data_IF_765643699783
#
_entry.id   IF_765643699783
#
_cell.length_a   1.000
_cell.length_b   1.000
_cell.length_c   1.000
_cell.angle_alpha   90.00
_cell.angle_beta   90.00
_cell.angle_gamma   90.00
#
_symmetry.space_group_name_H-M   'P 1'
#
loop_
_entity.id
_entity.type
_entity.pdbx_description
1 polymer ?
#
# COMPACT_ATOMS: atom_id res chain seq x y z
N UNK A 1 0.59 19.22 -2.65
CA UNK A 1 -0.10 19.28 -4.36
C UNK A 1 -0.67 18.13 -3.96
N UNK A 2 -1.87 18.82 -4.82
CA UNK A 2 -2.50 17.62 -4.54
C UNK A 2 -2.68 16.52 -6.00
N UNK A 3 -3.03 15.09 -5.32
CA UNK A 3 -2.70 14.28 -6.56
C UNK A 3 -3.42 14.53 -7.68
N UNK A 4 -2.56 14.15 -8.65
CA UNK A 4 -3.32 13.74 -9.98
C UNK A 4 -3.31 12.96 -10.87
N UNK A 5 -2.52 12.07 -9.87
CA UNK A 5 -2.51 10.22 -10.97
C UNK A 5 -4.27 9.41 -10.84
N UNK A 6 -4.32 8.63 -11.62
CA UNK A 6 -4.81 7.76 -12.12
C UNK A 6 -5.53 6.96 -10.34
N UNK A 7 -6.79 7.39 -10.26
CA UNK A 7 -7.31 6.62 -9.13
C UNK A 7 -8.64 5.70 -9.54
N UNK A 8 -8.98 4.40 -8.73
CA UNK A 8 -10.30 3.66 -9.10
C UNK A 8 -10.87 3.47 -8.06
N UNK A 9 -11.87 3.08 -8.06
CA UNK A 9 -13.14 2.82 -6.76
C UNK A 9 -13.29 1.11 -7.24
N UNK A 10 -12.57 0.45 -5.88
CA UNK A 10 -11.97 -0.92 -5.88
C UNK A 10 -12.95 -1.51 -4.88
N UNK A 11 -14.25 -2.39 -4.86
CA UNK A 11 -15.00 -3.18 -3.79
C UNK A 11 -14.29 -3.76 -2.37
N UNK A 12 -14.49 -3.04 -1.37
CA UNK A 12 -13.79 -4.27 -0.13
C UNK A 12 -14.93 -5.17 0.00
N UNK A 13 -14.75 -6.43 0.32
CA UNK A 13 -15.82 -7.26 0.88
C UNK A 13 -16.63 -6.82 2.25
N UNK A 14 -17.84 -6.84 2.22
CA UNK A 14 -18.53 -6.45 3.44
C UNK A 14 -18.12 -7.90 4.60
N UNK A 15 -18.11 -6.87 5.80
CA UNK A 15 -17.06 -7.58 7.02
C UNK A 15 -15.37 -8.12 7.17
N UNK A 16 -15.17 -7.63 5.70
CA UNK A 16 -13.53 -7.65 5.88
C UNK A 16 -13.03 -7.12 7.05
N UNK A 17 -12.56 -7.68 8.20
CA UNK A 17 -12.06 -7.64 9.67
C UNK A 17 -10.83 -6.71 9.59
N UNK A 18 -9.52 -6.48 8.46
CA UNK A 18 -8.63 -6.36 8.61
C UNK A 18 -8.83 -4.32 8.09
N UNK A 19 -8.21 -3.96 9.21
CA UNK A 19 -7.70 -2.01 8.89
C UNK A 19 -7.29 -2.02 7.74
N UNK A 20 -7.66 -0.79 6.63
CA UNK A 20 -6.73 -0.28 5.87
C UNK A 20 -6.62 0.99 6.07
N UNK A 21 -5.30 1.63 6.03
CA UNK A 21 -4.82 3.35 6.56
C UNK A 21 -4.94 3.80 4.99
N UNK A 22 -4.81 4.66 5.28
CA UNK A 22 -4.37 5.72 4.02
C UNK A 22 -2.51 5.72 3.97
N UNK A 23 -1.97 5.00 2.69
CA UNK A 23 -0.86 4.71 2.19
C UNK A 23 -0.45 3.36 2.28
N UNK A 24 -1.64 2.41 3.19
CA UNK A 24 -1.25 1.01 2.89
C UNK A 24 -1.27 0.28 1.60
N UNK A 25 0.01 -0.38 1.19
CA UNK A 25 -0.82 -1.42 -0.56
C UNK A 25 -1.63 -1.99 -0.38
N UNK A 26 -2.36 -2.24 -1.52
CA UNK A 26 -3.48 -3.09 -1.42
C UNK A 26 -3.42 -3.88 -2.92
N UNK A 27 -3.53 -5.25 -2.62
CA UNK A 27 -3.90 -6.44 -3.60
C UNK A 27 -5.57 -6.83 -4.12
N UNK A 28 -5.30 -7.63 -4.90
CA UNK A 28 -6.45 -8.45 -5.03
C UNK A 28 -6.15 -9.70 -4.02
N UNK A 29 -7.05 -10.46 -3.34
CA UNK A 29 -7.75 -11.55 -2.83
C UNK A 29 -6.79 -12.50 -3.51
N UNK A 30 -6.06 -13.45 -3.06
CA UNK A 30 -6.04 -14.81 -3.71
C UNK A 30 -7.05 -15.68 -4.08
N UNK A 31 -6.95 -15.87 -5.49
CA UNK A 31 -7.93 -16.56 -5.98
C UNK A 31 -7.63 -17.79 -5.67
N UNK A 32 -7.06 -18.82 -4.96
CA UNK A 32 -6.74 -20.22 -4.59
C UNK A 32 -7.36 -20.64 -3.81
N UNK A 33 -8.52 -19.86 -2.77
CA UNK A 33 -8.89 -20.69 -2.22
C UNK A 33 -9.63 -19.37 -0.78
N UNK A 34 -9.63 -18.50 -1.35
CA UNK A 34 -10.08 -16.87 -0.57
C UNK A 34 -11.57 -16.87 -0.40
N UNK A 35 -12.23 -16.55 0.64
CA UNK A 35 -13.61 -16.01 0.41
C UNK A 35 -14.04 -14.82 -0.02
N UNK A 36 -13.01 -14.28 -0.28
CA UNK A 36 -12.55 -12.69 -0.52
C UNK A 36 -12.22 -12.71 -2.47
N UNK A 37 -12.13 -13.81 -2.92
CA UNK A 37 -12.34 -13.49 -3.99
C UNK A 37 -12.35 -12.20 -4.92
N UNK A 38 -12.18 -11.32 -5.29
CA UNK A 38 -12.20 -10.37 -6.82
C UNK A 38 -12.40 -9.11 -5.63
N UNK A 39 -11.93 -8.80 -4.33
CA UNK A 39 -12.27 -8.04 -3.86
C UNK A 39 -11.04 -7.35 -3.00
N UNK A 40 -10.87 -6.40 -2.69
CA UNK A 40 -9.65 -5.62 -2.20
C UNK A 40 -9.25 -6.38 -0.58
N UNK A 41 -7.87 -6.69 -0.78
CA UNK A 41 -7.40 -7.01 0.63
C UNK A 41 -5.80 -5.97 0.78
N UNK A 42 -5.71 -5.83 2.27
CA UNK A 42 -4.45 -5.25 2.74
C UNK A 42 -3.35 -6.48 2.46
N UNK A 43 -2.39 -5.87 1.19
CA UNK A 43 -1.10 -6.66 1.76
C UNK A 43 -0.58 -6.04 2.89
N UNK A 44 0.34 -6.76 3.95
CA UNK A 44 0.66 -6.85 4.94
C UNK A 44 1.69 -7.60 5.10
N UNK A 45 2.21 -8.18 4.15
CA UNK A 45 3.53 -9.54 4.55
C UNK A 45 4.52 -8.89 3.85
N UNK A 46 6.05 -9.03 4.38
CA UNK A 46 7.58 -9.41 3.50
C UNK A 46 7.06 -10.19 2.02
N UNK A 47 7.48 -9.43 1.10
CA UNK A 47 7.09 -9.87 -0.55
C UNK A 47 5.34 -9.66 -0.64
N UNK A 48 5.15 -8.86 -0.66
CA UNK A 48 3.63 -8.47 -1.36
C UNK A 48 3.61 -9.30 -2.78
N UNK A 49 2.75 -9.76 -2.65
CA UNK A 49 2.63 -10.74 -4.18
C UNK A 49 1.05 -9.97 -4.89
N UNK A 50 1.66 -9.36 -5.88
CA UNK A 50 0.70 -9.15 -6.56
C UNK A 50 -0.27 -7.69 -6.25
N UNK A 51 0.65 -6.43 -5.99
CA UNK A 51 0.01 -5.09 -5.43
C UNK A 51 -0.97 -4.29 -6.76
N UNK A 52 -1.75 -3.86 -6.13
CA UNK A 52 -2.91 -3.33 -7.00
C UNK A 52 -2.53 -1.79 -6.85
N UNK A 53 -2.01 -1.19 -5.97
CA UNK A 53 -2.15 0.41 -5.72
C UNK A 53 -1.87 0.84 -4.11
N UNK A 54 -1.65 1.57 -3.98
CA UNK A 54 -2.09 2.44 -2.95
C UNK A 54 -3.61 2.73 -2.29
N UNK A 55 -3.73 2.34 -1.14
CA UNK A 55 -5.16 2.51 -0.37
C UNK A 55 -4.91 4.22 -0.02
N UNK A 56 -5.77 5.38 -0.58
CA UNK A 56 -6.37 6.52 -0.31
C UNK A 56 -7.20 6.73 0.51
N UNK A 57 -8.23 5.90 0.95
CA UNK A 57 -9.36 6.34 1.67
C UNK A 57 -10.91 5.36 0.98
N UNK A 58 -12.08 5.35 1.65
CA UNK A 58 -12.69 4.88 1.31
C UNK A 58 -14.39 5.20 1.36
N UNK A 59 -15.25 4.63 0.90
CA UNK A 59 -16.73 5.47 1.03
C UNK A 59 -17.30 4.14 1.30
N UNK A 60 -18.67 3.80 2.10
CA UNK A 60 -19.59 3.16 2.16
C UNK A 60 -20.89 3.64 3.05
N UNK A 61 -21.91 3.20 2.57
CA UNK A 61 -23.53 3.61 3.64
C UNK A 61 -22.92 2.80 4.89
N UNK A 62 -23.37 3.75 6.14
CA UNK A 62 -23.01 3.12 7.51
C UNK A 62 -24.20 2.65 7.72
N UNK A 63 -24.01 1.20 8.20
CA UNK A 63 -24.81 0.17 8.55
C UNK A 63 -25.95 0.54 9.77
N UNK A 64 -25.20 1.79 10.92
CA UNK A 64 -25.85 2.09 12.10
C UNK A 64 -26.77 3.36 11.60
N UNK A 65 -26.19 4.29 10.80
CA UNK A 65 -27.08 5.72 10.73
C UNK A 65 -27.59 5.99 9.08
N UNK A 66 -27.22 4.78 8.17
CA UNK A 66 -28.06 5.01 6.89
C UNK A 66 -27.18 5.91 5.53
N UNK A 67 -26.56 6.43 6.35
CA UNK A 67 -25.71 8.02 6.04
C UNK A 67 -24.16 7.23 5.17
N UNK A 68 -24.63 7.75 3.65
CA UNK A 68 -23.08 7.62 2.57
C UNK A 68 -21.48 8.33 4.03
N UNK A 69 -20.88 7.72 3.69
CA UNK A 69 -19.27 8.34 4.82
C UNK A 69 -18.44 7.79 4.10
N UNK A 70 -17.50 9.14 4.07
CA UNK A 70 -15.89 8.78 3.63
C UNK A 70 -15.09 9.04 4.54
N UNK A 71 -14.30 7.75 4.63
CA UNK A 71 -13.28 8.18 5.57
C UNK A 71 -11.82 7.91 5.33
N UNK A 72 -10.80 8.66 5.54
CA UNK A 72 -9.15 8.39 4.80
C UNK A 72 -8.69 6.72 5.68
N UNK A 73 -9.39 6.09 6.53
CA UNK A 73 -9.17 4.60 6.27
C UNK A 73 -10.27 3.78 6.78
N UNK A 74 -9.99 2.66 5.98
CA UNK A 74 -11.36 1.48 6.87
C UNK A 74 -10.95 0.91 8.32
N UNK A 75 -12.07 1.35 8.65
CA UNK A 75 -11.73 0.34 10.43
C UNK A 75 -11.79 -1.20 10.71
N UNK A 76 -11.80 -2.18 9.66
CA UNK A 76 -12.63 -3.33 9.44
C UNK A 76 -14.18 -3.41 10.09
N UNK A 77 -14.20 -4.82 9.72
CA UNK A 77 -16.00 -5.74 9.94
C UNK A 77 -17.10 -4.64 9.64
N UNK A 78 -17.20 -3.27 8.54
CA UNK A 78 -18.08 -2.61 8.20
C UNK A 78 -18.87 -3.83 7.57
N UNK A 79 -20.26 -4.16 8.33
CA UNK A 79 -21.23 -5.12 7.34
C UNK A 79 -22.24 -4.23 6.14
N UNK A 80 -21.54 -3.60 5.45
CA UNK A 80 -22.22 -2.93 4.09
C UNK A 80 -21.87 -3.57 2.79
N UNK A 81 -22.77 -3.20 1.88
CA UNK A 81 -22.53 -3.99 0.75
C UNK A 81 -21.55 -2.88 -0.28
N UNK A 82 -21.89 -1.82 -0.03
CA UNK A 82 -21.44 -1.02 -1.01
C UNK A 82 -20.24 -0.07 -0.61
N UNK A 83 -19.01 -0.82 -0.32
CA UNK A 83 -17.59 -0.62 0.66
C UNK A 83 -16.73 -0.07 -1.06
N UNK A 84 -16.59 0.67 -1.04
CA UNK A 84 -15.37 1.07 -2.26
C UNK A 84 -14.00 2.09 -1.72
N UNK A 85 -13.32 1.28 -1.67
CA UNK A 85 -11.79 1.72 -1.79
C UNK A 85 -11.56 2.99 -2.37
N UNK A 86 -10.98 3.78 -2.52
CA UNK A 86 -9.92 4.61 -3.16
C UNK A 86 -8.83 4.01 -3.50
N UNK A 87 -8.22 3.78 -4.83
CA UNK A 87 -6.70 3.10 -4.85
C UNK A 87 -6.23 4.10 -5.76
N UNK A 88 -4.75 4.34 -5.52
CA UNK A 88 -4.27 4.94 -6.70
C UNK A 88 -3.15 3.81 -7.23
N UNK A 89 -3.77 3.69 -8.89
CA UNK A 89 -3.52 2.61 -9.42
C UNK A 89 -2.26 2.76 -10.47
N UNK A 90 -1.55 3.68 -10.63
CA UNK A 90 -0.58 4.17 -11.76
C UNK A 90 0.79 3.54 -11.56
N UNK A 91 1.43 2.49 -11.91
CA UNK A 91 2.35 2.11 -11.52
C UNK A 91 3.18 2.62 -11.55
N UNK A 92 3.33 4.13 -12.11
CA UNK A 92 4.56 5.11 -12.55
C UNK A 92 4.26 6.22 -11.14
N UNK A 93 3.20 6.26 -10.55
CA UNK A 93 3.21 7.24 -9.29
C UNK A 93 4.36 7.07 -8.57
N UNK A 94 5.39 7.96 -7.75
CA UNK A 94 6.26 8.05 -7.08
C UNK A 94 5.65 7.75 -5.45
N UNK A 95 6.17 7.40 -4.61
CA UNK A 95 5.98 7.11 -3.18
C UNK A 95 7.14 7.47 -2.21
N UNK A 96 6.86 8.36 -1.40
CA UNK A 96 7.54 8.21 -0.32
C UNK A 96 7.96 7.66 1.10
N UNK A 97 8.40 7.06 1.40
CA UNK A 97 8.50 6.31 2.42
C UNK A 97 9.78 5.94 2.94
N UNK A 98 9.70 5.86 4.32
CA UNK A 98 10.84 5.71 5.65
C UNK A 98 11.05 4.52 5.36
N UNK A 99 11.75 3.94 5.51
CA UNK A 99 12.58 2.47 5.58
C UNK A 99 13.08 2.31 7.33
N UNK A 100 12.54 1.09 7.71
CA UNK A 100 12.64 0.79 8.70
C UNK A 100 14.57 0.54 9.30
N UNK A 101 15.55 0.67 8.16
CA UNK A 101 16.75 1.09 8.80
C UNK A 101 17.14 1.60 7.71
N UNK A 102 18.60 1.58 7.87
CA UNK A 102 19.52 2.03 6.78
C UNK A 102 19.65 1.43 5.25
N UNK A 103 19.60 2.50 4.51
CA UNK A 103 19.49 1.74 3.01
C UNK A 103 20.59 3.16 2.64
N UNK A 104 21.16 2.16 1.66
CA UNK A 104 22.81 2.38 1.62
C UNK A 104 22.59 3.09 -0.32
N UNK A 105 23.47 4.09 -0.90
CA UNK A 105 23.92 4.71 -1.98
C UNK A 105 23.43 3.45 -3.11
N UNK A 106 24.64 2.10 -2.30
CA UNK A 106 24.49 1.26 -3.69
C UNK A 106 22.81 0.88 -4.19
N UNK A 107 21.93 0.92 -3.01
CA UNK A 107 20.56 0.39 -3.13
C UNK A 107 20.06 1.32 -4.28
N UNK A 108 20.02 2.15 -4.93
CA UNK A 108 19.85 2.83 -6.37
C UNK A 108 19.26 2.04 -7.21
N UNK A 109 18.25 2.49 -7.50
CA UNK A 109 17.98 1.74 -8.65
C UNK A 109 17.45 -0.11 -8.63
N UNK A 110 17.84 -0.17 -7.51
CA UNK A 110 17.64 -1.85 -7.30
C UNK A 110 16.01 -1.66 -6.57
N UNK A 111 15.51 -3.22 -6.52
CA UNK A 111 14.11 -3.58 -5.82
C UNK A 111 14.16 -3.40 -4.39
N UNK A 112 13.11 -3.25 -3.74
CA UNK A 112 12.64 -3.25 -1.82
C UNK A 112 11.25 -4.07 -2.04
N UNK A 113 11.17 -4.59 -0.58
CA UNK A 113 9.62 -4.77 -0.39
C UNK A 113 9.52 -3.58 0.89
N UNK A 114 7.80 -3.83 1.03
CA UNK A 114 7.63 -3.06 2.16
C UNK A 114 7.35 -4.08 3.37
N UNK A 115 7.13 -3.18 4.65
CA UNK A 115 6.83 -4.25 5.83
C UNK A 115 5.67 -3.41 6.43
N UNK A 116 5.21 -3.87 7.57
CA UNK A 116 4.04 -3.28 8.46
C UNK A 116 4.83 -3.54 10.09
N UNK A 117 5.67 -2.41 10.04
CA UNK A 117 6.59 -2.52 11.41
C UNK A 117 5.47 -2.42 12.49
N UNK A 118 4.35 -1.08 12.16
CA UNK A 118 3.47 -1.00 12.97
C UNK A 118 2.17 -0.44 12.79
N UNK A 119 0.89 -1.19 13.66
CA UNK A 119 -0.25 -0.71 13.21
C UNK A 119 -0.62 0.71 12.38
N UNK A 120 -1.35 1.03 11.78
CA UNK A 120 -2.00 2.55 11.33
C UNK A 120 -2.82 3.02 12.26
N UNK A 121 -2.49 4.15 11.95
CA UNK A 121 -2.85 5.09 13.51
C UNK A 121 -4.33 6.02 13.12
N UNK A 122 -5.55 5.40 13.90
CA UNK A 122 -7.01 5.59 13.83
C UNK A 122 -7.61 6.66 13.83
N UNK A 123 -6.64 7.62 14.57
CA UNK A 123 -6.46 9.13 14.62
C UNK A 123 -6.46 9.80 13.74
N UNK A 124 -5.29 9.64 13.16
CA UNK A 124 -5.19 10.73 11.60
C UNK A 124 -5.30 9.64 10.43
N UNK A 125 -5.57 8.19 10.20
CA UNK A 125 -5.86 7.49 9.66
C UNK A 125 -5.08 7.01 8.46
N UNK A 126 -3.88 7.40 8.79
CA UNK A 126 -2.19 7.10 8.06
C UNK A 126 -1.84 5.78 8.84
N UNK A 127 -1.40 5.26 7.40
CA UNK A 127 -0.47 4.13 7.39
C UNK A 127 0.84 4.19 8.51
N UNK A 128 1.23 2.91 8.97
CA UNK A 128 2.35 2.30 9.95
C UNK A 128 3.59 1.95 8.74
N UNK A 129 3.61 1.79 7.35
CA UNK A 129 3.96 0.89 6.70
C UNK A 129 4.91 1.59 6.10
N UNK A 130 6.49 0.65 6.06
CA UNK A 130 7.34 1.47 6.18
C UNK A 130 8.62 0.59 4.96
N UNK A 131 9.71 0.93 4.26
CA UNK A 131 10.59 0.29 3.62
C UNK A 131 11.26 -0.66 4.51
N UNK A 132 11.24 -2.27 4.16
CA UNK A 132 11.87 -3.46 4.72
C UNK A 132 13.66 -3.05 4.16
N UNK A 133 14.31 -2.49 5.17
CA UNK A 133 15.88 -2.29 4.93
C UNK A 133 16.47 -3.68 4.30
N UNK A 134 16.21 -4.36 5.21
CA UNK A 134 16.76 -5.94 5.31
C UNK A 134 16.95 -6.33 3.56
N UNK A 135 15.73 -6.25 2.59
CA UNK A 135 15.82 -6.34 1.53
C UNK A 135 15.82 -5.79 0.58
N UNK A 136 16.63 -4.28 0.66
CA UNK A 136 17.09 -3.75 0.14
C UNK A 136 18.00 -4.26 -1.55
N UNK A 137 17.86 -4.05 -2.43
CA UNK A 137 18.90 -4.66 -3.67
C UNK A 137 18.46 -6.71 -3.80
N UNK A 138 17.32 -6.96 -3.21
CA UNK A 138 16.78 -7.99 -3.80
C UNK A 138 16.34 -8.14 -4.99
N UNK A 139 16.17 -9.20 -5.41
CA UNK A 139 15.78 -9.36 -7.16
C UNK A 139 14.50 -10.08 -7.19
N UNK A 140 13.46 -9.37 -7.51
CA UNK A 140 12.02 -9.41 -7.56
C UNK A 140 10.97 -8.91 -6.48
N UNK A 141 11.75 -7.81 -5.71
CA UNK A 141 10.96 -7.14 -4.91
C UNK A 141 10.08 -6.27 -5.66
N UNK A 142 8.72 -6.13 -5.10
CA UNK A 142 7.54 -5.08 -5.53
C UNK A 142 7.87 -4.13 -5.68
N UNK A 143 8.40 -3.31 -4.93
CA UNK A 143 9.09 -1.97 -4.83
C UNK A 143 10.71 -1.82 -5.78
N UNK A 144 10.48 -0.37 -6.27
CA UNK A 144 11.89 -0.01 -6.97
C UNK A 144 12.50 1.44 -6.03
N UNK A 145 13.42 1.35 -5.89
CA UNK A 145 14.01 2.94 -5.20
C UNK A 145 14.39 3.91 -6.71
N UNK A 146 14.06 4.66 -6.57
CA UNK A 146 13.50 5.54 -7.39
C UNK A 146 15.10 6.98 -7.05
N UNK A 147 14.64 7.07 -5.81
CA UNK A 147 15.95 8.56 -5.27
C UNK A 147 15.60 8.14 -3.97
N UNK A 148 16.64 9.08 -3.33
CA UNK A 148 16.28 9.14 -1.56
C UNK A 148 16.22 10.81 -1.56
N UNK A 149 15.11 10.62 -0.33
CA UNK A 149 14.73 11.81 0.11
C UNK A 149 16.31 12.73 1.10
N UNK A 150 16.67 13.53 0.32
CA UNK A 150 17.89 14.20 1.11
C UNK A 150 17.22 15.47 1.87
N UNK A 151 16.88 16.00 3.22
CA UNK A 151 16.47 16.42 4.09
C UNK A 151 16.96 16.55 5.89
N UNK A 152 16.70 17.82 6.25
CA UNK A 152 16.93 17.75 7.88
C UNK A 152 16.59 17.00 8.52
N UNK A 153 17.23 15.51 9.25
CA UNK A 153 16.60 14.31 9.48
C UNK A 153 16.84 13.34 8.87
N UNK A 154 17.08 13.18 7.69
CA UNK A 154 16.69 12.05 6.45
C UNK A 154 18.83 12.03 5.60
N UNK A 155 18.98 11.59 5.40
CA UNK A 155 20.44 11.45 4.38
C UNK A 155 20.47 10.09 4.47
N UNK A 156 21.30 9.45 2.88
CA UNK A 156 21.71 8.44 2.75
C UNK A 156 22.36 7.70 4.08
N UNK A 157 22.24 6.36 4.18
CA UNK A 157 22.48 5.40 4.88
C UNK A 157 22.20 5.80 6.50
N UNK A 158 21.42 6.74 7.05
CA UNK A 158 21.04 6.95 8.33
C UNK A 158 20.03 5.59 8.48
N UNK A 159 19.95 5.71 10.26
CA UNK A 159 18.68 4.55 10.44
C UNK A 159 17.48 4.55 10.10
N UNK A 160 17.23 5.33 9.54
CA UNK A 160 15.89 5.74 9.14
C UNK A 160 15.89 6.27 8.10
N UNK A 161 16.22 5.77 7.09
CA UNK A 161 16.53 6.60 5.63
C UNK A 161 15.18 6.91 4.49
N UNK A 162 15.02 7.74 4.77
CA UNK A 162 13.57 7.88 3.73
C UNK A 162 14.12 8.18 1.93
N UNK A 163 13.02 7.23 1.38
CA UNK A 163 13.28 6.95 -0.08
C UNK A 163 11.92 6.96 -0.92
N UNK A 164 12.49 7.70 -2.24
CA UNK A 164 11.15 7.72 -3.19
C UNK A 164 11.07 6.19 -3.97
N UNK A 165 10.25 5.39 -3.93
CA UNK A 165 9.88 4.44 -4.68
C UNK A 165 8.59 4.45 -5.45
N UNK A 166 8.63 3.38 -6.52
CA UNK A 166 8.08 3.21 -7.78
C UNK A 166 7.53 1.97 -7.94
N UNK A 167 6.50 1.64 -7.94
CA UNK A 167 5.97 0.13 -8.03
C UNK A 167 6.72 -0.78 -8.95
N UNK A 168 6.94 -1.45 -9.00
CA UNK A 168 7.75 -2.92 -10.05
C UNK A 168 6.81 -3.25 -11.04
N UNK A 169 7.02 -3.06 -12.16
CA UNK A 169 5.14 -3.08 -13.15
C UNK A 169 5.50 -4.55 -13.05
N UNK A 170 6.42 -5.46 -12.86
CA UNK A 170 6.08 -6.75 -13.06
C UNK A 170 5.66 -7.39 -12.23
N UNK A 171 5.12 -6.80 -10.93
CA UNK A 171 4.27 -6.96 -9.96
C UNK A 171 3.21 -6.63 -9.61
N UNK A 172 3.07 -5.85 -10.89
CA UNK A 172 1.53 -4.92 -10.35
C UNK A 172 0.31 -6.05 -11.21
N UNK A 173 -0.81 -5.74 -10.17
CA UNK A 173 -1.57 -7.13 -10.25
C UNK A 173 -2.09 -6.67 -11.78
N UNK A 174 -2.46 -5.60 -12.17
CA UNK A 174 -3.31 -5.15 -13.59
C UNK A 174 -2.01 -5.33 -15.02
N UNK A 175 -0.80 -5.54 -14.25
CA UNK A 175 -0.26 -5.70 -15.92
C UNK A 175 0.68 -6.47 -15.62
N UNK A 176 0.89 -7.52 -14.25
CA UNK A 176 1.86 -8.91 -14.73
C UNK A 176 0.77 -9.94 -15.54
N UNK A 177 1.46 -10.96 -16.29
CA UNK A 177 1.15 -11.80 -17.35
C UNK A 177 -0.09 -12.55 -16.58
N UNK A 178 -0.38 -13.00 -15.36
CA UNK A 178 -0.99 -13.81 -14.67
C UNK A 178 -0.70 -13.57 -12.90
N UNK A 179 -2.20 -13.54 -12.48
CA UNK A 179 -1.71 -13.13 -11.02
C UNK A 179 -2.15 -14.89 -10.60
N UNK A 180 -0.87 -14.84 -9.65
CA UNK A 180 -0.77 -15.99 -9.36
C UNK A 180 -1.17 -16.57 -7.54
#
# INVERSE_FOLDING_TARGET
>A
MPFAGSTREIPIKSGYATAIFNGDVVGFADVTNSTDDGYLVRESAAGEVNPVGVFMGVSYTDPNTGQVTHKQYYPGGIAASDIKAVVSINPFTLYEVQADGAVAQTALGQTIDLVQTSAGNTTTGNSGLQADASTAAITGGCWRIVDFVDRVGSSVGDSYTDIVVMMNQSEHALMAASIT
#
